data_IF_426575024627
#
_entry.id   IF_426575024627
#
_cell.length_a   1.000
_cell.length_b   1.000
_cell.length_c   1.000
_cell.angle_alpha   90.00
_cell.angle_beta   90.00
_cell.angle_gamma   90.00
#
_symmetry.space_group_name_H-M   'P 1'
#
loop_
_entity.id
_entity.type
_entity.pdbx_description
1 polymer ?
#
# COMPACT_ATOMS: atom_id res chain seq x y z
N UNK A 1 10.52 11.17 -13.79
CA UNK A 1 11.04 9.76 -14.67
C UNK A 1 11.21 9.45 -15.34
N UNK A 2 12.57 9.32 -15.73
CA UNK A 2 12.37 8.71 -17.31
C UNK A 2 11.75 7.40 -17.90
N UNK A 3 10.32 7.63 -18.19
CA UNK A 3 9.76 6.68 -18.92
C UNK A 3 9.99 6.46 -20.20
N UNK A 4 10.20 5.02 -20.37
CA UNK A 4 10.68 4.19 -21.24
C UNK A 4 9.90 3.12 -22.14
N UNK A 5 9.23 4.25 -22.54
CA UNK A 5 7.88 3.72 -23.73
C UNK A 5 6.39 3.31 -22.65
N UNK A 6 5.66 2.98 -24.07
CA UNK A 6 3.99 3.06 -23.77
C UNK A 6 3.70 2.07 -22.71
N UNK A 7 4.01 0.56 -22.56
CA UNK A 7 4.62 -0.12 -21.25
C UNK A 7 4.26 0.35 -19.88
N UNK A 8 5.75 0.93 -20.12
CA UNK A 8 6.16 1.44 -18.55
C UNK A 8 5.20 2.63 -17.92
N UNK A 9 5.22 3.40 -18.91
CA UNK A 9 3.62 4.51 -18.41
C UNK A 9 2.66 3.93 -18.12
N UNK A 10 2.34 2.90 -18.56
CA UNK A 10 1.27 2.22 -18.10
C UNK A 10 1.14 1.57 -16.80
N UNK A 11 2.09 1.06 -16.62
CA UNK A 11 2.23 0.82 -15.33
C UNK A 11 2.65 1.46 -14.74
N UNK A 12 3.45 2.96 -14.59
CA UNK A 12 3.53 3.59 -13.79
C UNK A 12 2.09 4.38 -13.36
N UNK A 13 1.36 4.81 -14.20
CA UNK A 13 0.00 4.76 -13.72
C UNK A 13 -0.89 4.46 -13.21
N UNK A 14 -0.88 3.06 -13.67
CA UNK A 14 -2.29 2.18 -12.77
C UNK A 14 -1.45 2.14 -11.45
N UNK A 15 0.09 1.86 -11.22
CA UNK A 15 0.65 1.93 -9.79
C UNK A 15 0.17 3.17 -8.73
N UNK A 16 -0.09 4.56 -9.32
CA UNK A 16 -0.59 5.64 -8.86
C UNK A 16 -1.86 5.76 -8.74
N UNK A 17 -2.40 4.93 -9.31
CA UNK A 17 -4.10 5.30 -9.37
C UNK A 17 -4.49 3.79 -8.55
N UNK A 18 -3.83 3.00 -8.58
CA UNK A 18 -3.91 2.28 -7.08
C UNK A 18 -3.74 2.22 -6.41
N UNK A 19 -2.49 3.15 -5.55
CA UNK A 19 -1.86 3.41 -4.92
C UNK A 19 -2.73 4.79 -3.89
N UNK A 20 -3.27 5.55 -5.09
CA UNK A 20 -4.62 6.75 -4.44
C UNK A 20 -5.54 5.87 -4.24
N UNK A 21 -5.86 5.08 -4.98
CA UNK A 21 -7.32 4.38 -4.17
C UNK A 21 -7.40 3.60 -2.65
N UNK A 22 -5.98 3.17 -2.28
CA UNK A 22 -5.40 2.80 -1.14
C UNK A 22 -5.27 3.83 0.04
N UNK A 23 -5.05 5.42 -0.56
CA UNK A 23 -5.17 6.39 0.05
C UNK A 23 -5.79 7.23 0.69
N UNK A 24 -7.26 6.69 -0.62
CA UNK A 24 -8.75 7.53 -0.46
C UNK A 24 -9.52 6.51 0.62
N UNK A 25 -9.29 4.99 0.37
CA UNK A 25 -10.03 4.10 1.24
C UNK A 25 -9.59 4.39 2.65
N UNK A 26 -8.34 4.30 2.73
CA UNK A 26 -7.70 4.46 4.46
C UNK A 26 -8.15 6.19 5.12
N UNK A 27 -8.69 7.16 4.05
CA UNK A 27 -9.32 8.47 4.16
C UNK A 27 -10.39 8.09 4.78
N UNK A 28 -11.47 7.77 3.89
CA UNK A 28 -13.07 6.94 4.06
C UNK A 28 -13.24 6.39 4.94
N UNK A 29 -12.06 5.20 5.13
CA UNK A 29 -12.72 4.07 6.25
C UNK A 29 -11.59 3.96 7.23
N UNK A 30 -10.58 4.38 7.81
CA UNK A 30 -9.79 4.62 8.96
C UNK A 30 -10.22 3.68 9.92
N UNK A 31 -11.40 3.45 9.86
CA UNK A 31 -11.48 2.33 10.83
C UNK A 31 -11.19 0.65 11.09
N UNK A 32 -11.14 0.37 9.60
CA UNK A 32 -10.47 -0.79 9.13
C UNK A 32 -9.35 -1.03 9.48
N UNK A 33 -8.66 -0.24 9.17
CA UNK A 33 -7.32 0.28 9.44
C UNK A 33 -6.63 0.15 11.01
N UNK A 34 -7.38 1.23 11.53
CA UNK A 34 -7.57 1.00 13.18
C UNK A 34 -8.10 -0.41 13.93
N UNK A 35 -9.16 -1.34 13.37
CA UNK A 35 -9.49 -2.49 14.25
C UNK A 35 -8.31 -3.50 13.74
N UNK A 36 -7.65 -3.44 12.54
CA UNK A 36 -6.41 -3.98 12.25
C UNK A 36 -5.70 -4.14 13.41
N UNK A 37 -4.76 -2.56 13.48
CA UNK A 37 -4.10 -2.36 14.56
C UNK A 37 -3.93 -2.39 15.66
N UNK A 38 -5.40 -2.21 16.55
CA UNK A 38 -5.56 -2.80 17.73
C UNK A 38 -5.56 -4.35 17.86
N UNK A 39 -6.67 -5.28 17.35
CA UNK A 39 -6.44 -6.47 16.80
C UNK A 39 -4.95 -7.74 16.77
N UNK A 40 -4.11 -6.84 15.96
CA UNK A 40 -3.05 -7.68 15.49
C UNK A 40 -1.97 -7.24 17.10
N UNK A 41 -2.08 -6.46 17.97
CA UNK A 41 -1.14 -5.77 19.15
C UNK A 41 -0.44 -5.62 18.83
N UNK A 42 0.02 -4.86 17.59
CA UNK A 42 1.26 -4.36 17.29
C UNK A 42 1.31 -2.91 17.37
N UNK A 43 0.55 -2.35 18.06
CA UNK A 43 0.59 -0.82 18.64
C UNK A 43 -0.19 -0.86 20.05
N UNK A 44 0.45 0.06 20.76
CA UNK A 44 -0.34 0.36 22.02
C UNK A 44 -2.18 0.94 21.70
N UNK A 45 -2.62 0.49 21.80
CA UNK A 45 -4.09 1.10 21.76
C UNK A 45 -4.00 2.68 21.68
N UNK A 46 -3.54 3.88 22.52
CA UNK A 46 -3.43 4.74 22.59
C UNK A 46 -2.56 6.09 21.28
N UNK A 47 -1.98 5.03 20.08
CA UNK A 47 -1.63 5.42 19.11
C UNK A 47 -2.36 4.37 18.11
N UNK A 48 -3.43 4.11 18.13
CA UNK A 48 -4.07 3.10 16.99
C UNK A 48 -4.43 4.37 16.01
N UNK A 49 -5.68 5.12 16.56
CA UNK A 49 -6.08 6.15 15.97
C UNK A 49 -4.53 7.54 14.73
N UNK A 50 -3.53 7.37 15.71
CA UNK A 50 -2.56 8.42 15.10
C UNK A 50 -2.03 7.18 13.74
N UNK A 51 -1.81 6.26 14.14
CA UNK A 51 -1.08 5.28 13.20
C UNK A 51 -2.61 5.18 11.79
N UNK A 52 -3.76 4.99 11.92
CA UNK A 52 -4.18 4.69 10.97
C UNK A 52 -4.60 5.74 9.99
N UNK A 53 -4.51 6.85 10.88
CA UNK A 53 -4.54 8.28 9.89
C UNK A 53 -3.01 8.53 8.89
N UNK A 54 -1.83 8.60 9.86
CA UNK A 54 -0.71 8.63 9.38
C UNK A 54 -0.03 7.55 8.30
N UNK A 55 -0.52 6.71 8.32
CA UNK A 55 -0.03 5.73 6.77
C UNK A 55 -0.68 5.98 5.82
N UNK A 56 -1.97 6.02 5.68
CA UNK A 56 -2.37 6.77 4.25
C UNK A 56 -2.06 8.18 3.96
N UNK A 57 -1.77 8.48 5.48
CA UNK A 57 -1.05 10.35 4.94
C UNK A 57 0.34 10.02 4.52
N UNK A 58 1.27 9.53 5.00
CA UNK A 58 2.47 8.97 4.15
C UNK A 58 2.74 8.73 2.74
N UNK A 59 1.24 7.59 2.69
CA UNK A 59 1.47 7.51 1.46
C UNK A 59 0.73 8.49 0.56
N UNK A 60 -0.24 9.20 0.35
CA UNK A 60 -0.13 10.01 0.22
C UNK A 60 0.88 11.25 -0.58
N UNK A 61 1.88 11.69 0.48
CA UNK A 61 2.63 12.63 0.58
C UNK A 61 3.80 12.09 -1.14
N UNK A 62 3.89 10.38 -0.44
CA UNK A 62 5.00 10.36 -1.35
C UNK A 62 4.26 9.97 -2.62
N UNK A 63 3.04 9.62 -2.85
CA UNK A 63 2.43 9.42 -4.06
C UNK A 63 2.37 10.99 -4.56
N UNK A 64 1.88 12.35 -4.17
CA UNK A 64 2.05 13.55 -4.46
C UNK A 64 3.60 13.57 -5.36
N UNK A 65 4.59 13.64 -4.50
CA UNK A 65 5.99 13.74 -4.57
C UNK A 65 6.59 12.81 -5.90
N UNK A 66 5.98 11.25 -5.75
CA UNK A 66 6.41 10.91 -6.97
C UNK A 66 5.71 11.16 -8.48
N UNK A 67 4.42 11.79 -7.97
CA UNK A 67 3.30 12.26 -9.47
C UNK A 67 4.20 13.19 -9.77
N UNK A 68 5.06 14.54 -9.24
CA UNK A 68 5.46 15.90 -9.38
C UNK A 68 7.03 15.44 -10.04
N UNK A 69 7.35 14.02 -9.65
CA UNK A 69 8.83 13.77 -10.42
C UNK A 69 9.69 13.73 -9.26
N UNK A 70 9.20 14.23 -8.38
CA UNK A 70 10.42 14.93 -7.14
C UNK A 70 11.18 13.78 -6.67
N UNK A 71 10.30 12.37 -6.18
CA UNK A 71 11.23 11.34 -5.65
C UNK A 71 11.38 10.05 -6.85
N UNK A 72 12.07 8.98 -6.14
CA UNK A 72 11.73 8.07 -6.76
C UNK A 72 10.27 6.82 -6.54
N UNK A 73 9.96 5.37 -6.82
CA UNK A 73 8.76 4.87 -6.56
C UNK A 73 9.50 3.99 -5.24
N UNK A 74 10.65 4.29 -5.27
CA UNK A 74 11.15 3.64 -3.68
C UNK A 74 10.33 4.01 -2.46
N UNK A 75 9.61 5.05 -1.98
CA UNK A 75 9.14 5.62 -0.63
C UNK A 75 7.64 4.87 -0.64
N UNK A 76 6.85 4.67 -2.10
CA UNK A 76 5.99 4.19 -2.27
C UNK A 76 5.75 3.00 -1.54
N UNK A 77 6.97 1.67 -2.37
CA UNK A 77 7.27 0.80 -1.95
C UNK A 77 7.18 -0.15 -0.52
N UNK A 78 7.59 1.75 0.38
CA UNK A 78 7.66 1.13 1.93
C UNK A 78 6.97 1.40 2.44
N UNK A 79 5.57 2.75 2.05
CA UNK A 79 4.48 2.76 2.18
C UNK A 79 3.64 1.51 2.20
N UNK A 80 3.39 1.03 0.95
CA UNK A 80 2.81 -0.03 0.67
C UNK A 80 2.91 -1.34 1.34
N UNK A 81 4.31 -1.58 1.82
CA UNK A 81 4.76 -2.66 2.39
C UNK A 81 4.11 -2.54 3.97
N UNK A 82 4.19 -1.08 4.80
CA UNK A 82 4.00 -1.18 6.06
C UNK A 82 2.37 -1.17 5.69
N UNK A 83 1.95 -0.59 4.60
CA UNK A 83 0.09 -0.13 5.04
C UNK A 83 -0.23 -2.23 5.03
N UNK A 84 0.32 -2.63 4.58
CA UNK A 84 -0.29 -4.27 4.16
C UNK A 84 0.32 -5.35 5.75
N UNK A 85 1.23 -4.89 6.52
CA UNK A 85 1.86 -5.55 7.26
C UNK A 85 0.56 -5.82 8.54
N UNK A 86 0.33 -5.26 9.26
CA UNK A 86 -1.08 -5.24 9.80
C UNK A 86 -2.14 -6.27 9.52
N UNK A 87 -2.41 -6.27 8.07
CA UNK A 87 -3.33 -7.20 7.47
C UNK A 87 -2.81 -8.98 7.15
N UNK A 88 -1.21 -8.69 7.11
CA UNK A 88 -0.43 -9.80 6.94
C UNK A 88 -0.53 -10.77 8.49
N UNK A 89 -0.24 -9.96 9.44
CA UNK A 89 -0.44 -10.20 10.81
C UNK A 89 -1.86 -10.73 11.53
N UNK A 90 -2.52 -10.09 10.86
CA UNK A 90 -4.07 -10.23 10.96
C UNK A 90 -4.10 -11.81 10.73
N UNK A 91 -3.91 -12.19 9.38
CA UNK A 91 -3.81 -13.64 8.43
C UNK A 91 -3.09 -14.09 9.25
N UNK A 92 -2.13 -14.33 9.65
CA UNK A 92 -1.19 -15.14 10.03
C UNK A 92 -1.54 -15.88 11.88
N UNK A 93 -2.43 -14.29 12.63
CA UNK A 93 -3.41 -15.15 13.67
C UNK A 93 -4.46 -15.47 13.60
N UNK A 94 -4.73 -16.05 12.02
CA UNK A 94 -6.47 -16.65 11.26
C UNK A 94 -7.73 -15.63 11.83
N UNK A 95 -7.44 -14.69 11.77
CA UNK A 95 -8.46 -13.40 11.95
C UNK A 95 -9.40 -13.50 11.00
N UNK A 96 -9.09 -14.03 9.69
CA UNK A 96 -10.40 -14.16 8.43
C UNK A 96 -11.08 -15.16 8.35
N UNK A 97 -10.94 -16.14 9.56
CA UNK A 97 -11.32 -17.50 9.98
C UNK A 97 -13.11 -17.16 10.64
N UNK A 98 -13.52 -17.12 9.71
CA UNK A 98 -15.07 -16.58 10.52
C UNK A 98 -15.66 -17.92 10.99
N UNK A 99 -15.36 -18.53 12.60
CA UNK A 99 -16.15 -19.16 13.29
C UNK A 99 -17.44 -19.09 13.65
N UNK A 100 -18.53 -18.05 13.04
CA UNK A 100 -19.30 -17.56 13.86
C UNK A 100 -19.47 -16.49 14.95
N UNK A 101 -18.17 -16.36 14.95
CA UNK A 101 -18.01 -15.14 15.87
C UNK A 101 -18.49 -13.64 15.91
N UNK A 102 -18.16 -13.24 14.89
CA UNK A 102 -18.39 -12.46 14.09
C UNK A 102 -20.30 -11.83 13.94
N UNK A 103 -20.74 -11.03 14.42
CA UNK A 103 -22.20 -10.46 14.20
C UNK A 103 -22.45 -10.33 12.69
N UNK A 104 -23.23 -10.64 12.23
CA UNK A 104 -23.70 -10.44 10.58
C UNK A 104 -23.92 -8.59 10.39
N UNK A 105 -22.77 -8.05 9.20
CA UNK A 105 -23.37 -6.77 9.17
C UNK A 105 -22.09 -6.19 10.21
N UNK A 106 -21.58 -6.50 11.47
CA UNK A 106 -20.56 -5.72 12.18
C UNK A 106 -19.08 -5.42 10.97
N UNK A 107 -18.59 -4.64 11.67
CA UNK A 107 -17.25 -3.81 11.20
C UNK A 107 -16.30 -5.27 11.08
N UNK A 108 -16.64 -6.27 11.86
CA UNK A 108 -15.08 -7.02 11.72
C UNK A 108 -15.65 -7.98 10.99
N UNK A 109 -17.18 -8.52 10.72
CA UNK A 109 -17.44 -9.43 9.53
C UNK A 109 -16.57 -8.62 8.16
N UNK A 110 -17.03 -7.70 8.24
CA UNK A 110 -17.02 -7.32 6.68
C UNK A 110 -15.41 -6.80 6.44
N UNK A 111 -14.45 -6.65 7.61
CA UNK A 111 -13.19 -6.71 7.30
C UNK A 111 -12.47 -7.67 7.10
N UNK A 112 -12.80 -8.73 8.31
CA UNK A 112 -12.43 -10.21 8.61
C UNK A 112 -12.75 -10.93 7.29
N UNK A 113 -13.70 -11.09 6.54
CA UNK A 113 -14.66 -11.54 5.05
C UNK A 113 -13.73 -10.97 4.03
N UNK A 114 -12.78 -9.81 4.00
CA UNK A 114 -12.19 -9.17 2.91
C UNK A 114 -11.06 -9.56 2.94
N UNK A 115 -10.36 -9.88 4.28
CA UNK A 115 -9.01 -10.01 4.66
C UNK A 115 -7.96 -10.65 3.55
N UNK A 116 -8.27 -11.37 3.14
CA UNK A 116 -7.27 -12.42 2.53
C UNK A 116 -7.03 -12.12 0.73
N UNK A 117 -8.60 -11.79 0.19
CA UNK A 117 -8.56 -11.38 -1.46
C UNK A 117 -7.92 -9.63 -1.10
N UNK A 118 -8.39 -8.88 -0.53
CA UNK A 118 -7.38 -7.64 -0.01
C UNK A 118 -5.53 -7.75 0.04
N UNK A 119 -5.43 -8.31 0.99
CA UNK A 119 -4.06 -8.75 1.11
C UNK A 119 -3.67 -9.39 0.19
N UNK A 120 -4.55 -10.18 -0.78
CA UNK A 120 -3.43 -10.72 -2.12
C UNK A 120 -3.18 -9.81 -3.09
N UNK A 121 -4.69 -8.73 -3.40
CA UNK A 121 -4.52 -7.32 -4.20
C UNK A 121 -3.28 -6.77 -3.92
N UNK A 122 -3.04 -6.41 -2.21
CA UNK A 122 -1.90 -5.60 -2.44
C UNK A 122 -0.81 -5.93 -2.32
N UNK A 123 -0.47 -7.42 -2.29
CA UNK A 123 1.07 -7.99 -2.34
C UNK A 123 1.28 -8.05 -3.72
N UNK A 124 0.34 -7.86 -4.66
CA UNK A 124 0.58 -8.52 -5.89
C UNK A 124 0.84 -6.92 -6.63
N UNK A 125 0.07 -5.82 -6.24
CA UNK A 125 0.70 -4.22 -5.96
C UNK A 125 1.66 -3.44 -5.82
N UNK A 126 2.37 -4.26 -4.28
CA UNK A 126 3.45 -4.15 -3.71
C UNK A 126 4.77 -5.08 -4.58
N UNK A 127 3.78 -5.94 -4.99
CA UNK A 127 5.51 -6.94 -5.48
C UNK A 127 5.47 -6.06 -6.97
N UNK A 128 4.43 -5.82 -8.08
CA UNK A 128 4.57 -4.78 -9.79
C UNK A 128 5.23 -3.59 -8.97
N UNK A 129 5.04 -2.77 -7.79
CA UNK A 129 5.67 -1.49 -8.01
C UNK A 129 7.14 -1.80 -7.27
N UNK A 130 7.74 -2.79 -6.58
CA UNK A 130 8.91 -2.79 -5.90
C UNK A 130 9.60 -3.66 -7.15
N UNK A 131 9.19 -3.92 -8.62
CA UNK A 131 9.74 -4.85 -9.30
C UNK A 131 9.97 -3.77 -10.61
N UNK A 132 9.24 -2.61 -10.83
CA UNK A 132 9.10 -1.46 -11.28
C UNK A 132 10.52 -0.40 -11.00
N UNK A 133 10.56 -0.39 -9.40
CA UNK A 133 11.42 -0.14 -8.79
C UNK A 133 12.80 -0.80 -9.07
N UNK A 134 13.12 -1.90 -8.79
CA UNK A 134 14.14 -2.38 -9.49
C UNK A 134 14.56 -2.78 -10.49
N UNK A 135 13.61 -2.19 -12.01
CA UNK A 135 13.76 -1.89 -13.24
C UNK A 135 14.40 -0.58 -13.32
N UNK A 136 13.71 0.22 -12.54
CA UNK A 136 14.26 1.60 -12.79
C UNK A 136 15.86 1.79 -12.36
N UNK A 137 16.10 1.06 -11.07
CA UNK A 137 17.55 1.01 -10.51
C UNK A 137 18.23 -0.01 -11.27
N UNK A 138 18.49 -0.70 -11.60
CA UNK A 138 19.07 -1.29 -12.43
C UNK A 138 19.32 -0.95 -13.70
N UNK A 139 18.75 -0.21 -14.85
CA UNK A 139 18.39 0.25 -16.28
C UNK A 139 20.44 1.52 -15.80
N UNK A 140 21.48 1.04 -16.37
CA UNK A 140 22.09 1.94 -16.69
C UNK A 140 21.76 3.24 -17.41
N UNK A 141 22.43 4.09 -16.33
CA UNK A 141 21.58 5.71 -16.78
C UNK A 141 22.74 5.39 -18.31
N UNK A 142 21.88 6.05 -19.51
CA UNK A 142 22.65 6.04 -20.61
C UNK A 142 22.75 7.40 -20.97
N UNK A 143 23.89 7.57 -20.16
CA UNK A 143 24.74 8.71 -20.72
C UNK A 143 24.70 9.38 -21.71
N UNK A 144 23.43 9.76 -22.51
CA UNK A 144 23.86 10.36 -24.18
C UNK A 144 25.03 11.50 -23.56
N UNK A 145 26.08 10.95 -22.89
CA UNK A 145 27.13 12.09 -24.02
C UNK A 145 27.33 12.33 -25.38
N UNK A 146 26.22 13.17 -25.72
CA UNK A 146 26.42 13.80 -26.78
C UNK A 146 27.02 15.28 -26.77
N UNK A 147 28.27 15.22 -26.36
CA UNK A 147 28.71 16.59 -26.62
C UNK A 147 30.18 16.47 -27.85
N UNK A 148 29.65 16.50 -28.59
CA UNK A 148 30.24 17.79 -29.59
C UNK A 148 31.85 18.06 -29.53
#
# INVERSE_FOLDING_TARGET
MKTCGYIHRFITSFILLSAAAIVLKGFFQPEQTALLLLDTGLVPAMYVEVLAFSLPFALAVCLSLAFFELTSIAPIVVCLALYMLPSGIALYQGLHFDCGCYLPGSLESRVYSELEPQFIIMLVITAITGGLHYFNSHRPIRTKTHLA
#
